data_IF_702524779610
#
_entry.id   IF_702524779610
#
_cell.length_a   1.000
_cell.length_b   1.000
_cell.length_c   1.000
_cell.angle_alpha   90.00
_cell.angle_beta   90.00
_cell.angle_gamma   90.00
#
_symmetry.space_group_name_H-M   'P 1'
#
loop_
_entity.id
_entity.type
_entity.pdbx_description
1 polymer ?
#
# COMPACT_ATOMS: atom_id res chain seq x y z
N UNK A 1 -17.02 9.31 3.28
CA UNK A 1 -17.06 7.70 4.48
C UNK A 1 -18.40 7.98 5.52
N UNK A 2 -18.97 6.64 5.44
CA UNK A 2 -20.02 7.02 6.43
C UNK A 2 -20.13 6.74 7.96
N UNK A 3 -18.93 6.32 8.32
CA UNK A 3 -18.70 6.07 9.86
C UNK A 3 -17.88 7.00 9.80
N UNK A 4 -18.24 8.21 10.08
CA UNK A 4 -17.15 9.06 10.73
C UNK A 4 -16.28 9.53 11.62
N UNK A 5 -17.43 8.52 12.62
CA UNK A 5 -16.75 8.40 13.93
C UNK A 5 -15.59 7.10 14.25
N UNK A 6 -15.14 6.79 12.53
CA UNK A 6 -13.60 5.75 12.59
C UNK A 6 -12.73 7.21 11.73
N UNK A 7 -13.01 7.92 11.04
CA UNK A 7 -12.19 8.60 10.64
C UNK A 7 -11.40 9.29 11.10
N UNK A 8 -10.02 8.45 10.55
CA UNK A 8 -8.81 8.88 10.77
C UNK A 8 -8.12 10.37 9.59
N UNK A 9 -8.09 11.38 10.42
CA UNK A 9 -7.88 12.63 9.65
C UNK A 9 -5.99 13.28 9.56
N UNK A 10 -5.91 12.61 10.71
CA UNK A 10 -4.47 13.14 11.05
C UNK A 10 -3.85 12.61 10.36
N UNK A 11 -2.68 13.41 9.65
CA UNK A 11 -1.47 12.49 8.73
C UNK A 11 -0.31 11.42 9.18
N UNK A 12 -0.40 12.45 10.01
CA UNK A 12 0.70 11.79 11.46
C UNK A 12 0.39 10.18 11.92
N UNK A 13 -1.07 10.00 11.99
CA UNK A 13 -2.10 8.35 12.27
C UNK A 13 -1.72 8.11 11.30
N UNK A 14 -2.13 8.57 10.16
CA UNK A 14 -2.55 7.62 8.93
C UNK A 14 -0.98 6.67 8.13
N UNK A 15 -0.15 8.27 8.71
CA UNK A 15 1.23 7.60 7.97
C UNK A 15 2.38 6.20 9.55
N UNK A 16 1.47 6.37 10.10
CA UNK A 16 1.87 4.89 11.44
C UNK A 16 0.69 3.93 10.98
N UNK A 17 -0.40 3.75 10.16
CA UNK A 17 -0.80 2.61 10.25
C UNK A 17 -0.29 2.09 8.68
N UNK A 18 0.03 2.86 7.52
CA UNK A 18 0.93 2.38 6.20
C UNK A 18 2.65 1.92 6.88
N UNK A 19 3.41 2.44 7.78
CA UNK A 19 4.30 2.07 8.63
C UNK A 19 4.14 1.11 8.50
N UNK A 20 2.79 0.58 9.55
CA UNK A 20 2.51 -0.81 10.37
C UNK A 20 2.39 -1.43 9.50
N UNK A 21 1.57 -1.62 8.41
CA UNK A 21 0.83 -2.96 7.40
C UNK A 21 2.38 -3.26 6.59
N UNK A 22 2.49 -4.17 6.14
CA UNK A 22 3.35 -4.78 5.81
C UNK A 22 3.48 -5.07 3.94
N UNK A 23 1.88 -5.27 3.94
CA UNK A 23 1.30 -5.72 2.38
C UNK A 23 0.23 -4.33 2.20
N UNK A 24 0.29 -4.14 0.57
CA UNK A 24 -0.07 -3.73 0.14
C UNK A 24 -1.69 -4.36 -0.73
N UNK A 25 -2.74 -4.28 -0.32
CA UNK A 25 -3.52 -4.58 -1.77
C UNK A 25 -3.48 -4.24 -3.22
N UNK A 26 -2.97 -4.30 -4.01
CA UNK A 26 -3.30 -3.52 -5.37
C UNK A 26 -3.85 -4.06 -6.14
N UNK A 27 -5.47 -3.42 -6.57
CA UNK A 27 -6.69 -3.28 -7.48
C UNK A 27 -6.43 -2.82 -8.52
N UNK A 28 -6.38 -3.45 -9.64
CA UNK A 28 -6.22 -3.45 -11.22
C UNK A 28 -7.62 -3.98 -11.94
N UNK A 29 -8.05 -2.70 -13.04
CA UNK A 29 -8.68 -3.09 -13.82
C UNK A 29 -8.72 -4.15 -14.99
N UNK A 30 -9.29 -5.60 -14.34
CA UNK A 30 -9.25 -6.49 -15.85
C UNK A 30 -10.02 -7.58 -16.33
N UNK A 31 -10.41 -6.69 -17.55
CA UNK A 31 -11.60 -7.53 -18.21
C UNK A 31 -13.10 -7.20 -17.67
N UNK A 32 -13.56 -8.67 -17.35
CA UNK A 32 -14.71 -8.60 -16.82
C UNK A 32 -14.36 -8.87 -14.95
N UNK A 33 -13.41 -8.81 -14.71
CA UNK A 33 -13.51 -8.83 -13.08
C UNK A 33 -12.00 -7.86 -12.84
N UNK A 34 -12.31 -7.39 -11.37
CA UNK A 34 -11.34 -6.83 -10.63
C UNK A 34 -10.16 -7.97 -10.65
N UNK A 35 -8.85 -6.84 -11.05
CA UNK A 35 -7.67 -7.83 -10.45
C UNK A 35 -7.05 -7.38 -9.28
N UNK A 36 -6.79 -7.74 -8.39
CA UNK A 36 -6.16 -7.46 -7.08
C UNK A 36 -4.75 -8.86 -6.74
N UNK A 37 -3.31 -8.01 -6.23
CA UNK A 37 -2.84 -8.47 -6.08
C UNK A 37 -2.01 -8.23 -4.44
N UNK A 38 -1.59 -9.02 -3.87
CA UNK A 38 -0.71 -8.57 -2.39
C UNK A 38 0.75 -8.45 -2.56
N UNK A 39 1.30 -7.21 -2.08
CA UNK A 39 2.36 -6.81 -2.40
C UNK A 39 3.18 -6.20 -1.10
N UNK A 40 4.56 -6.71 -1.22
CA UNK A 40 5.13 -5.16 0.13
C UNK A 40 5.68 -4.46 -0.60
N UNK A 41 6.15 -2.95 0.18
CA UNK A 41 6.00 -1.69 -0.46
C UNK A 41 7.05 -1.17 0.56
N UNK A 42 7.55 -0.53 -0.34
CA UNK A 42 7.76 1.05 0.34
C UNK A 42 7.11 2.24 0.15
N UNK A 43 7.26 3.08 1.05
CA UNK A 43 6.54 4.45 0.64
C UNK A 43 7.39 6.08 1.04
N UNK A 44 6.99 6.81 0.50
CA UNK A 44 6.81 8.34 1.35
C UNK A 44 5.69 8.58 1.07
N UNK A 45 6.06 10.17 1.58
CA UNK A 45 5.05 11.35 1.43
C UNK A 45 5.41 12.37 1.94
N UNK A 46 4.79 13.46 0.44
CA UNK A 46 5.45 14.90 0.15
C UNK A 46 4.19 15.26 -0.14
N UNK A 47 3.59 16.75 0.45
CA UNK A 47 3.02 17.89 0.03
C UNK A 47 1.80 16.93 -0.34
N UNK A 48 1.26 16.25 0.49
CA UNK A 48 -0.39 15.64 0.48
C UNK A 48 -0.19 14.52 -0.54
N UNK A 49 0.26 14.33 -0.67
CA UNK A 49 1.03 13.10 -2.01
C UNK A 49 1.21 11.67 -1.51
N UNK A 50 0.61 10.90 -1.41
CA UNK A 50 1.15 9.67 -0.92
C UNK A 50 2.04 8.54 -2.25
N UNK A 51 3.11 7.95 -1.96
CA UNK A 51 3.62 7.61 -3.21
C UNK A 51 4.06 6.16 -3.08
N UNK A 52 3.30 5.00 -3.46
CA UNK A 52 4.32 3.65 -3.02
C UNK A 52 4.93 3.12 -3.97
N UNK A 53 5.71 2.20 -3.73
CA UNK A 53 6.87 1.59 -4.96
C UNK A 53 6.92 0.38 -3.91
N UNK A 54 6.77 -0.44 -5.04
CA UNK A 54 6.72 -2.28 -5.05
C UNK A 54 7.51 -2.61 -6.51
N UNK A 55 8.03 -3.84 -6.10
CA UNK A 55 9.29 -4.66 -7.01
C UNK A 55 8.43 -5.67 -7.40
N UNK A 56 8.70 -6.73 -8.81
CA UNK A 56 8.10 -7.57 -9.34
C UNK A 56 9.12 -8.37 -10.18
N UNK A 57 8.65 -9.13 -10.60
CA UNK A 57 9.43 -9.73 -11.73
C UNK A 57 9.08 -8.75 -13.19
N UNK A 58 10.08 -8.85 -14.38
CA UNK A 58 10.10 -7.98 -15.43
C UNK A 58 8.27 -8.47 -16.13
N UNK A 59 8.25 -9.52 -16.28
CA UNK A 59 6.74 -10.12 -16.93
C UNK A 59 5.41 -10.27 -15.97
N UNK A 60 4.82 -10.60 -16.25
CA UNK A 60 3.67 -10.75 -15.76
C UNK A 60 2.28 -10.10 -15.60
N UNK A 61 0.94 -10.55 -15.18
CA UNK A 61 -0.40 -10.30 -15.92
C UNK A 61 -0.25 -8.65 -15.14
N UNK A 62 -0.13 -8.24 -13.58
CA UNK A 62 -0.45 -7.38 -13.35
C UNK A 62 0.47 -5.80 -14.67
N UNK A 63 1.83 -6.39 -14.95
CA UNK A 63 2.27 -4.87 -15.47
C UNK A 63 1.73 -5.11 -16.65
N UNK A 64 0.78 -5.92 -17.63
CA UNK A 64 0.12 -6.03 -18.87
C UNK A 64 -1.27 -4.77 -18.31
N UNK A 65 -1.56 -5.18 -17.14
CA UNK A 65 -3.12 -4.40 -16.93
C UNK A 65 -2.58 -2.66 -16.51
N UNK A 66 -1.21 -2.52 -15.64
CA UNK A 66 -0.96 -1.31 -15.53
C UNK A 66 -0.35 -0.97 -16.97
N UNK A 67 -0.02 -1.56 -17.86
CA UNK A 67 0.33 -0.48 -19.31
C UNK A 67 -0.96 -0.33 -20.01
N UNK A 68 -2.00 -1.36 -19.80
CA UNK A 68 -3.51 -0.93 -20.71
C UNK A 68 -4.66 -0.04 -19.80
N UNK A 69 -4.56 -0.01 -18.81
CA UNK A 69 -4.98 1.04 -17.58
C UNK A 69 -4.37 1.44 -16.34
N UNK A 70 -3.51 2.33 -16.00
CA UNK A 70 -3.00 2.54 -14.84
C UNK A 70 -3.74 3.23 -13.61
N UNK A 71 -5.08 3.01 -14.01
CA UNK A 71 -5.96 3.63 -12.77
C UNK A 71 -6.14 2.40 -11.88
N UNK A 72 -5.85 2.31 -10.89
CA UNK A 72 -5.58 1.64 -9.34
C UNK A 72 -6.05 1.83 -8.11
N UNK A 73 -6.50 1.26 -7.42
CA UNK A 73 -6.77 1.13 -6.24
C UNK A 73 -5.86 0.35 -5.31
N UNK A 74 -5.65 1.52 -4.30
CA UNK A 74 -4.70 0.49 -3.32
C UNK A 74 -5.15 0.27 -2.10
N UNK A 75 -5.43 -0.72 -1.01
CA UNK A 75 -5.56 -1.16 0.40
C UNK A 75 -4.40 -1.16 1.05
N UNK A 76 -3.95 -0.84 2.31
CA UNK A 76 -3.00 -1.48 3.53
C UNK A 76 -4.12 -1.90 4.56
N UNK A 77 -3.42 -2.52 5.91
CA UNK A 77 -4.53 -2.77 6.98
C UNK A 77 -3.68 -3.10 8.17
N UNK A 78 -3.80 -2.53 9.02
CA UNK A 78 -2.77 -3.16 10.75
C UNK A 78 -3.86 -2.89 11.32
N UNK A 79 -3.17 -3.47 13.02
CA UNK A 79 -4.02 -3.73 13.81
C UNK A 79 -5.39 -4.44 14.05
N UNK A 80 -5.31 -5.68 13.33
CA UNK A 80 -6.48 -6.47 13.32
C UNK A 80 -6.58 -7.54 14.13
N UNK A 81 -7.07 -7.33 15.01
CA UNK A 81 -7.32 -8.31 16.14
C UNK A 81 -8.77 -8.35 16.60
N UNK A 82 -9.05 -10.01 17.14
CA UNK A 82 -10.25 -9.93 17.40
C UNK A 82 -10.58 -9.35 18.86
N UNK A 83 -11.91 -8.68 18.56
CA UNK A 83 -12.66 -8.04 20.14
C UNK A 83 -13.01 -9.05 20.60
N UNK A 84 -13.34 -10.08 22.04
CA UNK A 84 -14.04 -10.53 22.81
C UNK A 84 -15.48 -10.64 22.93
N UNK A 85 -16.58 -11.06 22.71
CA UNK A 85 -17.55 -10.98 23.02
C UNK A 85 -18.01 -11.83 24.49
N UNK A 86 -17.10 -12.17 25.05
CA UNK A 86 -17.47 -13.71 26.02
C UNK A 86 -18.25 -14.65 25.42
N UNK A 87 -19.65 -14.96 25.78
CA UNK A 87 -20.55 -15.86 25.62
C UNK A 87 -21.85 -15.26 24.87
N UNK A 88 -21.39 -13.60 24.49
CA UNK A 88 -22.14 -13.07 23.50
C UNK A 88 -22.11 -12.83 21.91
N UNK A 89 -22.64 -13.76 21.46
CA UNK A 89 -21.94 -13.66 20.08
C UNK A 89 -22.16 -12.22 19.24
N UNK A 90 -23.03 -11.32 19.46
CA UNK A 90 -23.20 -10.10 18.76
C UNK A 90 -22.50 -8.75 19.43
N UNK A 91 -21.54 -9.58 20.87
CA UNK A 91 -20.66 -8.15 21.70
C UNK A 91 -19.47 -8.53 20.92
N UNK A 92 -19.17 -9.65 20.09
CA UNK A 92 -17.72 -9.65 19.16
C UNK A 92 -17.61 -8.59 17.98
N UNK A 93 -16.23 -8.35 18.10
CA UNK A 93 -15.77 -7.69 16.80
C UNK A 93 -14.51 -7.46 16.66
N UNK A 94 -14.17 -6.35 16.33
CA UNK A 94 -12.66 -6.30 15.30
C UNK A 94 -12.09 -5.32 15.99
N UNK A 95 -11.16 -4.71 16.12
CA UNK A 95 -9.75 -3.86 16.15
C UNK A 95 -9.47 -3.81 14.88
N UNK A 96 -9.12 -2.13 14.30
CA UNK A 96 -8.53 -2.70 12.93
C UNK A 96 -7.94 -1.23 12.51
N UNK A 97 -7.24 -0.99 11.84
CA UNK A 97 -6.86 0.13 10.79
C UNK A 97 -6.44 0.24 9.31
N UNK A 98 -6.68 1.06 8.72
CA UNK A 98 -7.07 0.54 7.24
C UNK A 98 -6.85 2.13 6.48
N UNK A 99 -6.22 1.79 5.25
CA UNK A 99 -5.63 3.06 4.30
C UNK A 99 -6.57 2.52 2.95
N UNK A 100 -7.53 3.59 2.49
CA UNK A 100 -7.97 2.93 1.10
C UNK A 100 -7.54 4.83 -0.29
N UNK A 101 -6.98 3.71 -1.15
CA UNK A 101 -6.76 5.65 -1.66
C UNK A 101 -6.75 4.90 -3.14
N UNK A 102 -6.87 5.40 -4.18
CA UNK A 102 -6.95 5.97 -5.31
C UNK A 102 -5.69 6.84 -6.43
N UNK A 103 -5.20 6.20 -7.53
CA UNK A 103 -4.41 7.12 -7.81
C UNK A 103 -3.86 6.10 -9.68
N UNK A 104 -2.57 6.47 -9.65
CA UNK A 104 -1.85 6.06 -10.82
C UNK A 104 -1.27 4.84 -10.57
N UNK A 105 -0.60 4.39 -11.49
CA UNK A 105 0.42 2.89 -11.10
C UNK A 105 1.32 3.11 -12.37
N UNK A 106 2.81 3.71 -12.43
CA UNK A 106 3.63 3.38 -13.65
C UNK A 106 4.70 2.83 -13.54
N UNK A 107 5.59 2.00 -14.63
CA UNK A 107 6.55 1.05 -14.65
C UNK A 107 7.73 2.47 -14.51
N UNK A 108 8.54 2.39 -13.65
CA UNK A 108 9.94 3.15 -13.06
C UNK A 108 10.94 2.83 -14.66
N UNK A 109 10.85 3.51 -15.23
CA UNK A 109 12.22 3.29 -16.15
C UNK A 109 13.56 4.14 -15.54
N UNK A 110 13.48 4.83 -15.09
CA UNK A 110 14.54 5.51 -14.30
C UNK A 110 15.10 4.92 -13.13
N UNK A 111 16.43 4.75 -13.89
CA UNK A 111 17.26 3.53 -13.07
C UNK A 111 17.10 4.38 -11.36
N UNK A 112 17.60 5.76 -11.31
CA UNK A 112 17.82 6.12 -10.20
C UNK A 112 16.50 6.40 -9.07
N UNK A 113 15.31 6.12 -10.10
CA UNK A 113 13.97 6.25 -8.89
C UNK A 113 13.54 4.70 -8.74
N UNK A 114 14.40 3.56 -9.60
CA UNK A 114 14.18 2.18 -9.19
C UNK A 114 14.92 2.38 -8.35
N UNK A 115 16.29 2.90 -7.94
CA UNK A 115 17.42 2.38 -6.42
C UNK A 115 16.53 3.46 -5.35
N UNK A 116 15.72 4.72 -5.44
CA UNK A 116 15.30 4.93 -4.12
C UNK A 116 14.34 4.18 -4.07
N UNK A 117 12.79 3.70 -4.95
CA UNK A 117 11.92 3.41 -4.85
C UNK A 117 12.33 1.51 -3.72
N UNK A 118 13.48 0.89 -4.30
CA UNK A 118 13.92 -0.23 -3.60
C UNK A 118 14.45 0.24 -2.03
N UNK A 119 15.25 1.40 -1.92
CA UNK A 119 15.57 1.64 -0.77
C UNK A 119 14.56 1.77 0.19
N UNK A 120 13.68 2.56 -0.23
CA UNK A 120 12.06 2.59 0.56
C UNK A 120 11.75 1.67 0.73
N UNK A 121 11.42 0.40 -0.14
CA UNK A 121 10.94 -0.86 -0.17
C UNK A 121 11.74 -1.33 1.31
N UNK A 122 13.04 -1.64 0.88
CA UNK A 122 13.98 -2.03 2.25
C UNK A 122 13.69 -1.67 3.45
N UNK A 123 13.78 0.16 4.02
CA UNK A 123 13.65 0.43 4.81
C UNK A 123 12.40 0.33 5.57
N UNK A 124 11.11 0.22 4.58
CA UNK A 124 10.15 -0.46 5.37
C UNK A 124 9.73 -1.57 5.54
N UNK A 125 10.01 -2.33 4.90
CA UNK A 125 9.86 -3.86 5.14
C UNK A 125 10.82 -4.38 6.14
N UNK A 126 11.96 -3.92 6.27
CA UNK A 126 13.35 -4.40 7.48
C UNK A 126 13.96 -3.16 8.56
N UNK A 127 13.51 -1.93 8.08
CA UNK A 127 14.01 -1.27 9.25
C UNK A 127 15.43 -0.55 9.03
N UNK A 128 15.74 -1.32 7.88
CA UNK A 128 17.43 -1.29 7.75
C UNK A 128 17.43 -0.45 6.34
N UNK A 129 18.72 0.35 6.13
CA UNK A 129 19.23 0.56 4.87
C UNK A 129 20.37 0.00 4.08
N UNK A 130 20.52 0.03 2.94
CA UNK A 130 20.98 -1.21 2.19
C UNK A 130 21.45 0.04 1.04
N UNK A 131 22.71 -0.45 0.62
CA UNK A 131 23.45 0.14 -0.50
C UNK A 131 23.01 -0.72 -1.75
N UNK A 132 21.44 -0.13 -2.45
CA UNK A 132 21.32 -0.82 -4.12
C UNK A 132 21.91 0.08 -4.93
N UNK A 133 22.61 -0.83 -6.06
CA UNK A 133 23.55 -0.01 -7.14
C UNK A 133 22.02 -0.46 -8.39
N UNK A 134 22.94 0.07 -9.32
CA UNK A 134 22.38 0.04 -10.61
C UNK A 134 21.77 -1.57 -11.01
N UNK A 135 23.28 -2.44 -11.19
CA UNK A 135 22.87 -3.80 -11.09
C UNK A 135 22.02 -4.38 -10.56
N UNK A 136 21.62 -4.58 -9.20
CA UNK A 136 20.95 -4.74 -8.44
C UNK A 136 19.56 -4.35 -8.95
N UNK A 137 18.98 -3.29 -9.19
CA UNK A 137 17.94 -2.29 -9.48
C UNK A 137 17.57 -3.20 -10.74
N UNK A 138 18.45 -3.29 -12.29
CA UNK A 138 18.19 -3.65 -13.21
C UNK A 138 17.45 -4.88 -13.19
N UNK A 139 17.53 -5.84 -11.91
CA UNK A 139 16.85 -7.57 -12.04
C UNK A 139 15.47 -7.31 -12.27
N UNK A 140 15.08 -6.26 -11.40
CA UNK A 140 13.35 -6.61 -11.20
C UNK A 140 12.46 -5.17 -12.32
N UNK A 141 11.10 -5.08 -12.11
CA UNK A 141 10.40 -4.05 -12.29
C UNK A 141 10.24 -3.26 -11.09
N UNK A 142 10.07 -2.50 -10.88
CA UNK A 142 9.47 -1.23 -10.05
C UNK A 142 8.50 -0.76 -10.67
N UNK A 143 7.22 -0.86 -9.79
CA UNK A 143 5.58 -0.14 -9.42
C UNK A 143 6.09 1.05 -8.75
N UNK A 144 6.03 1.95 -9.20
CA UNK A 144 5.31 3.46 -8.49
C UNK A 144 3.99 3.59 -9.07
N UNK A 145 3.16 4.19 -7.41
CA UNK A 145 1.67 4.23 -7.55
C UNK A 145 1.63 5.42 -6.79
N UNK A 146 1.08 6.68 -7.26
CA UNK A 146 0.91 8.14 -6.83
C UNK A 146 -0.68 8.26 -6.41
N UNK A 147 -0.78 8.60 -5.25
CA UNK A 147 -1.89 8.34 -4.53
C UNK A 147 -2.04 10.38 -4.34
N UNK A 148 -3.34 10.73 -4.39
CA UNK A 148 -3.86 12.45 -4.19
C UNK A 148 -4.72 12.45 -3.74
N UNK A 149 -5.95 10.88 -3.49
CA UNK A 149 -6.75 10.64 -2.83
C UNK A 149 -7.05 9.73 -1.78
N UNK A 150 -7.13 9.31 -0.91
CA UNK A 150 -7.12 8.70 0.24
C UNK A 150 -8.04 8.70 1.60
N UNK A 151 -8.07 8.02 2.29
CA UNK A 151 -9.09 7.86 3.17
C UNK A 151 -8.69 6.78 4.41
N UNK A 152 -8.50 7.03 5.75
CA UNK A 152 -7.92 6.32 6.06
C UNK A 152 -9.32 6.17 7.67
N UNK A 153 -9.40 4.73 8.30
CA UNK A 153 -10.37 4.35 9.46
C UNK A 153 -9.42 3.62 9.99
N UNK A 154 -9.97 3.66 11.44
CA UNK A 154 -9.94 2.91 12.24
C UNK A 154 -10.75 2.59 13.33
N UNK A 155 -10.52 1.46 14.28
CA UNK A 155 -11.34 0.75 15.49
C UNK A 155 -10.43 0.31 16.32
N UNK A 156 -9.90 0.81 17.81
CA UNK A 156 -9.20 0.72 18.47
C UNK A 156 -10.24 -0.05 19.87
N UNK A 157 -9.24 -1.02 19.75
CA UNK A 157 -9.94 -1.96 21.18
C UNK A 157 -9.77 -1.16 22.50
N UNK A 158 -11.21 -1.03 22.79
CA UNK A 158 -12.15 -0.14 24.06
C UNK A 158 -11.63 -1.00 25.36
#
# INVERSE_FOLDING_TARGET
MRRKDREVTNIIEILQIIEKAKVLHLALFDADYPYIVPLHYGYEYTEGILIFYMHCAKEGHKLDLIRSNPNVCIEVESDVELISGRDVACKYGASFASVIGHGRAELTEDVQEKIRGLSLFMKNQTGREFNINEEMASTVEVIKVVISEFTAKSRSKA
#
